data_IF_514643111059
#
_entry.id   IF_514643111059
#
_cell.length_a   1.000
_cell.length_b   1.000
_cell.length_c   1.000
_cell.angle_alpha   90.00
_cell.angle_beta   90.00
_cell.angle_gamma   90.00
#
_symmetry.space_group_name_H-M   'P 1'
#
loop_
_entity.id
_entity.type
_entity.pdbx_description
1 polymer ?
#
# COMPACT_ATOMS: atom_id res chain seq x y z
N UNK A 1 5.33 -27.82 -2.21
CA UNK A 1 5.81 -28.45 -3.56
C UNK A 1 7.08 -27.91 -4.30
N UNK A 2 8.16 -29.19 -4.00
CA UNK A 2 9.52 -28.50 -4.63
C UNK A 2 9.98 -29.00 -5.42
N UNK A 3 9.70 -28.71 -7.25
CA UNK A 3 10.09 -29.18 -7.62
C UNK A 3 11.49 -28.88 -8.68
N UNK A 4 12.46 -29.64 -9.08
CA UNK A 4 13.79 -29.53 -9.29
C UNK A 4 14.57 -29.78 -10.50
N UNK A 5 15.04 -29.45 -11.70
CA UNK A 5 15.73 -29.80 -12.60
C UNK A 5 16.32 -29.21 -12.79
N UNK A 6 17.22 -28.92 -13.98
CA UNK A 6 18.62 -28.73 -14.47
C UNK A 6 18.88 -27.52 -14.34
N UNK A 7 20.41 -26.52 -13.74
CA UNK A 7 20.54 -25.12 -13.38
C UNK A 7 20.77 -24.22 -14.55
N UNK A 8 21.15 -24.58 -15.85
CA UNK A 8 21.34 -23.96 -17.13
C UNK A 8 20.17 -23.36 -17.73
N UNK A 9 19.77 -23.03 -16.64
CA UNK A 9 17.97 -22.18 -16.91
C UNK A 9 17.86 -21.14 -18.47
N UNK A 10 17.33 -21.92 -19.34
CA UNK A 10 17.18 -20.94 -20.48
C UNK A 10 15.84 -19.86 -20.11
N UNK A 11 16.04 -19.00 -21.42
CA UNK A 11 14.89 -17.44 -20.82
C UNK A 11 13.63 -18.09 -21.54
N UNK A 12 13.48 -18.93 -22.46
CA UNK A 12 12.69 -19.25 -23.36
C UNK A 12 12.10 -20.71 -22.33
N UNK A 13 10.79 -20.68 -23.33
CA UNK A 13 9.63 -21.91 -22.77
C UNK A 13 10.80 -23.04 -23.35
N UNK A 14 10.15 -23.99 -22.62
CA UNK A 14 11.17 -25.64 -22.97
C UNK A 14 10.46 -26.45 -22.09
N UNK A 15 11.08 -27.66 -23.03
CA UNK A 15 9.84 -28.60 -22.70
C UNK A 15 10.79 -29.77 -21.52
N UNK A 16 10.14 -30.32 -20.55
CA UNK A 16 10.84 -31.41 -19.82
C UNK A 16 9.66 -32.57 -19.61
N UNK A 17 10.86 -33.30 -19.76
CA UNK A 17 10.10 -35.19 -19.90
C UNK A 17 9.94 -35.55 -18.20
N UNK A 18 9.15 -36.38 -17.67
CA UNK A 18 8.70 -37.02 -16.37
C UNK A 18 10.15 -37.46 -15.88
N UNK A 19 11.37 -37.78 -16.38
CA UNK A 19 12.24 -38.48 -16.19
C UNK A 19 13.33 -37.39 -15.79
N UNK A 20 12.97 -35.67 -15.98
CA UNK A 20 14.39 -34.51 -16.08
C UNK A 20 13.49 -33.89 -15.19
N UNK A 21 12.67 -34.12 -13.88
CA UNK A 21 12.09 -33.98 -12.83
C UNK A 21 12.21 -34.63 -11.68
N UNK A 22 13.04 -33.46 -10.41
CA UNK A 22 12.97 -34.38 -9.10
C UNK A 22 12.17 -33.91 -8.46
N UNK A 23 11.90 -34.60 -7.90
CA UNK A 23 10.90 -34.52 -6.24
C UNK A 23 11.68 -35.07 -4.99
N UNK A 24 11.78 -33.70 -4.33
CA UNK A 24 12.45 -34.03 -2.80
C UNK A 24 12.16 -34.83 -1.92
N UNK A 25 11.04 -35.28 -2.03
CA UNK A 25 10.60 -36.15 -0.79
C UNK A 25 9.66 -37.28 -1.29
N UNK A 26 8.80 -36.48 -1.89
CA UNK A 26 6.91 -37.39 -2.51
C UNK A 26 7.22 -37.49 -3.86
N UNK A 27 6.85 -37.81 -4.57
CA UNK A 27 5.57 -37.62 -6.48
C UNK A 27 4.51 -36.66 -6.08
N UNK A 28 4.65 -35.58 -5.98
CA UNK A 28 3.24 -34.77 -5.91
C UNK A 28 2.79 -34.89 -7.15
N UNK A 29 2.95 -35.21 -8.76
CA UNK A 29 2.62 -35.62 -9.75
C UNK A 29 1.83 -36.76 -10.02
N UNK A 30 2.31 -37.93 -9.08
CA UNK A 30 1.90 -39.49 -9.27
C UNK A 30 0.64 -39.54 -10.15
N UNK A 31 -0.37 -38.82 -8.87
CA UNK A 31 -2.09 -38.96 -10.06
C UNK A 31 -2.28 -38.22 -11.40
N UNK A 32 -1.15 -37.67 -11.60
CA UNK A 32 -1.15 -36.61 -12.76
C UNK A 32 -0.45 -37.35 -13.90
N UNK A 33 -0.85 -38.40 -14.69
CA UNK A 33 -0.91 -39.11 -15.94
C UNK A 33 0.11 -38.40 -17.15
N UNK A 34 0.95 -37.39 -17.14
CA UNK A 34 1.16 -36.50 -17.89
C UNK A 34 2.48 -36.89 -18.71
N UNK A 35 2.97 -36.84 -20.07
CA UNK A 35 3.69 -37.34 -20.86
C UNK A 35 4.66 -36.51 -20.85
N UNK A 36 4.37 -35.05 -20.83
CA UNK A 36 5.59 -34.35 -20.91
C UNK A 36 4.84 -32.71 -20.42
N UNK A 37 5.91 -31.88 -19.86
CA UNK A 37 5.61 -30.85 -19.84
C UNK A 37 6.22 -29.27 -20.42
N UNK A 38 5.65 -28.38 -20.54
CA UNK A 38 6.16 -27.12 -20.81
C UNK A 38 6.79 -26.26 -20.17
N UNK A 39 7.21 -25.82 -19.79
CA UNK A 39 8.08 -24.53 -18.44
C UNK A 39 7.95 -23.69 -19.16
N UNK A 40 7.23 -22.67 -18.57
CA UNK A 40 7.34 -20.83 -19.06
C UNK A 40 8.10 -20.11 -17.95
N UNK A 41 9.48 -19.86 -18.00
CA UNK A 41 9.98 -19.12 -17.44
C UNK A 41 9.14 -17.84 -17.25
N UNK A 42 8.80 -17.23 -15.58
CA UNK A 42 8.46 -15.86 -15.41
C UNK A 42 9.52 -15.16 -15.03
N UNK A 43 10.22 -14.41 -15.93
CA UNK A 43 11.03 -13.17 -15.23
C UNK A 43 10.87 -12.77 -13.97
N UNK A 44 11.37 -12.40 -13.20
CA UNK A 44 11.10 -11.97 -11.94
C UNK A 44 12.31 -10.21 -12.24
N UNK A 45 11.61 -9.23 -11.67
CA UNK A 45 12.28 -8.15 -11.62
C UNK A 45 13.33 -8.46 -10.53
N UNK A 46 12.82 -9.01 -9.12
CA UNK A 46 13.75 -9.29 -8.18
C UNK A 46 15.05 -9.57 -8.09
N UNK A 47 16.04 -9.55 -7.49
CA UNK A 47 17.20 -10.12 -8.11
C UNK A 47 17.50 -11.20 -7.32
N UNK A 48 16.83 -11.77 -5.86
CA UNK A 48 16.90 -12.98 -5.52
C UNK A 48 15.65 -13.59 -5.53
N UNK A 49 16.92 -14.28 -6.85
CA UNK A 49 16.18 -15.65 -7.18
C UNK A 49 15.09 -16.62 -7.00
N UNK A 50 14.09 -16.39 -6.96
CA UNK A 50 13.05 -17.78 -7.48
C UNK A 50 12.43 -17.01 -8.45
N UNK A 51 13.18 -17.58 -9.95
CA UNK A 51 11.83 -18.04 -11.02
C UNK A 51 10.86 -18.21 -10.50
N UNK A 52 9.81 -17.68 -11.15
CA UNK A 52 8.21 -18.49 -10.93
C UNK A 52 8.31 -18.95 -12.49
N UNK A 53 7.47 -20.55 -12.55
CA UNK A 53 7.33 -20.94 -13.91
C UNK A 53 5.61 -21.05 -14.23
N UNK A 54 5.21 -21.11 -15.14
CA UNK A 54 4.26 -21.51 -15.02
C UNK A 54 4.22 -23.37 -15.66
N UNK A 55 3.48 -23.97 -15.68
CA UNK A 55 3.73 -25.90 -15.88
C UNK A 55 2.57 -25.71 -16.50
N UNK A 56 2.79 -26.11 -17.56
CA UNK A 56 1.54 -26.62 -18.93
C UNK A 56 2.20 -28.37 -19.16
N UNK A 57 1.17 -28.92 -18.69
CA UNK A 57 1.43 -30.42 -18.81
C UNK A 57 0.54 -31.08 -19.90
N UNK A 58 1.01 -31.59 -20.40
CA UNK A 58 0.91 -32.65 -22.10
C UNK A 58 0.39 -33.94 -21.76
N UNK A 59 -0.85 -34.28 -21.99
CA UNK A 59 -1.17 -35.70 -21.70
C UNK A 59 -0.71 -36.27 -23.04
N UNK A 60 -0.58 -35.88 -24.05
CA UNK A 60 -0.35 -36.65 -25.38
C UNK A 60 1.49 -36.47 -25.48
N UNK A 61 1.41 -38.00 -25.94
CA UNK A 61 2.63 -38.63 -26.15
C UNK A 61 3.27 -38.56 -27.94
N UNK A 62 1.76 -37.85 -28.43
CA UNK A 62 2.44 -37.03 -30.13
C UNK A 62 3.34 -35.87 -29.72
N UNK A 63 4.28 -36.15 -30.12
CA UNK A 63 5.24 -35.07 -30.23
C UNK A 63 5.54 -34.06 -31.59
N UNK A 64 4.39 -34.31 -32.84
CA UNK A 64 4.85 -33.64 -34.05
C UNK A 64 4.97 -32.38 -34.14
N UNK A 65 3.80 -31.62 -33.27
CA UNK A 65 3.24 -30.06 -32.97
C UNK A 65 4.28 -29.73 -32.00
N UNK A 66 5.02 -30.22 -31.07
CA UNK A 66 5.92 -29.29 -30.23
C UNK A 66 6.61 -28.52 -30.19
N UNK A 67 7.32 -28.36 -31.50
CA UNK A 67 8.29 -27.43 -31.90
C UNK A 67 7.19 -26.34 -31.95
N UNK A 68 6.34 -26.10 -32.81
CA UNK A 68 5.47 -25.04 -33.38
C UNK A 68 4.60 -24.38 -32.05
N UNK A 69 3.97 -25.43 -31.38
CA UNK A 69 3.54 -24.95 -29.83
C UNK A 69 4.29 -24.24 -28.84
N UNK A 70 5.76 -25.07 -29.27
CA UNK A 70 6.79 -24.03 -28.47
C UNK A 70 7.40 -22.84 -28.51
N UNK A 71 7.49 -22.03 -30.34
CA UNK A 71 7.63 -21.24 -31.00
C UNK A 71 6.36 -20.30 -30.49
N UNK A 72 4.99 -20.52 -30.60
CA UNK A 72 3.63 -20.14 -30.29
C UNK A 72 3.61 -19.29 -28.72
N UNK A 73 4.27 -20.56 -27.59
CA UNK A 73 4.43 -19.95 -26.41
C UNK A 73 5.44 -19.06 -26.30
N UNK A 74 6.30 -19.23 -26.82
CA UNK A 74 7.72 -18.24 -26.73
C UNK A 74 7.36 -16.99 -27.67
N UNK A 75 6.56 -16.63 -28.43
CA UNK A 75 5.72 -15.66 -29.03
C UNK A 75 4.60 -14.52 -27.88
N UNK A 76 3.65 -15.77 -27.82
CA UNK A 76 3.13 -15.18 -26.13
C UNK A 76 3.76 -14.85 -25.19
N UNK A 77 4.95 -15.59 -24.92
CA UNK A 77 5.92 -15.44 -23.73
C UNK A 77 5.67 -13.96 -22.91
N UNK A 78 6.26 -12.78 -24.02
CA UNK A 78 6.06 -11.30 -23.46
C UNK A 78 5.02 -10.53 -23.07
N UNK A 79 3.66 -10.55 -23.53
CA UNK A 79 2.11 -10.82 -22.84
C UNK A 79 2.04 -11.32 -21.79
N UNK A 80 2.01 -12.64 -21.83
CA UNK A 80 1.77 -13.54 -20.60
C UNK A 80 2.66 -12.79 -19.11
N UNK A 81 3.95 -12.46 -19.56
CA UNK A 81 4.77 -11.58 -18.57
C UNK A 81 4.32 -10.24 -17.78
N UNK A 82 3.97 -9.74 -19.39
CA UNK A 82 2.98 -8.25 -18.58
C UNK A 82 2.05 -8.47 -18.09
N UNK A 83 1.13 -9.38 -18.39
CA UNK A 83 0.19 -9.75 -17.64
C UNK A 83 0.61 -10.08 -15.94
N UNK A 84 1.23 -10.88 -15.90
CA UNK A 84 1.53 -11.53 -14.82
C UNK A 84 2.14 -10.22 -13.81
N UNK A 85 3.31 -9.42 -14.44
CA UNK A 85 3.81 -7.85 -13.48
C UNK A 85 3.20 -7.02 -13.00
N UNK A 86 1.40 -7.13 -13.96
CA UNK A 86 0.74 -6.24 -13.81
C UNK A 86 -0.08 -6.53 -12.47
N UNK A 87 -0.43 -7.93 -12.57
CA UNK A 87 -1.32 -8.38 -11.78
C UNK A 87 -0.27 -8.65 -10.15
N UNK A 88 0.96 -8.86 -10.65
CA UNK A 88 1.46 -8.95 -9.07
C UNK A 88 1.85 -7.79 -8.49
N UNK A 89 1.91 -6.38 -9.45
CA UNK A 89 1.79 -5.24 -8.96
C UNK A 89 0.54 -4.32 -8.29
N UNK A 90 -0.85 -5.21 -8.73
CA UNK A 90 -1.55 -4.81 -8.33
C UNK A 90 -1.62 -5.43 -6.58
N UNK A 91 -1.55 -6.76 -6.66
CA UNK A 91 -1.65 -7.67 -5.53
C UNK A 91 -0.52 -7.15 -4.29
N UNK A 92 0.79 -6.66 -4.51
CA UNK A 92 1.55 -5.69 -3.49
C UNK A 92 0.94 -4.47 -3.44
N UNK A 93 0.45 -3.43 -4.49
CA UNK A 93 -0.12 -2.11 -3.92
C UNK A 93 -1.58 -2.56 -3.30
N UNK A 94 -2.46 -3.51 -3.45
CA UNK A 94 -3.77 -3.99 -2.33
C UNK A 94 -2.87 -4.89 -0.90
N UNK A 95 -1.58 -5.41 -1.54
CA UNK A 95 -1.44 -5.93 0.37
C UNK A 95 -1.12 -4.70 0.73
N UNK A 96 -0.25 -3.71 0.22
CA UNK A 96 0.40 -2.29 1.22
C UNK A 96 -0.89 -1.52 1.44
N UNK A 97 -2.08 -1.39 0.68
CA UNK A 97 -3.66 -0.43 1.02
C UNK A 97 -3.80 -1.08 2.10
N UNK A 98 -3.82 -2.65 2.41
CA UNK A 98 -4.78 -3.27 3.21
C UNK A 98 -3.51 -2.66 4.82
N UNK A 99 -2.82 -3.53 4.61
CA UNK A 99 -2.02 -3.16 5.70
C UNK A 99 -1.80 -1.49 6.37
N UNK A 100 -1.81 -0.79 5.70
CA UNK A 100 -1.87 0.88 5.77
C UNK A 100 -3.29 0.83 6.62
N UNK A 101 -4.01 0.65 5.65
CA UNK A 101 -6.25 1.00 6.52
C UNK A 101 -5.82 0.42 7.38
N UNK A 102 -5.02 -0.88 7.80
CA UNK A 102 -5.37 -1.39 8.90
C UNK A 102 -5.02 -0.80 10.24
N UNK A 103 -3.44 -0.23 9.94
CA UNK A 103 -2.81 1.04 10.91
C UNK A 103 -3.36 2.00 10.69
N UNK A 104 -3.87 2.39 9.95
CA UNK A 104 -4.72 3.68 10.52
C UNK A 104 -5.86 3.85 11.33
N UNK A 105 -6.59 2.81 11.23
CA UNK A 105 -7.73 2.36 12.11
C UNK A 105 -7.38 2.10 13.20
N UNK A 106 -6.03 1.15 13.42
CA UNK A 106 -5.90 1.02 15.25
C UNK A 106 -4.97 2.07 15.39
N UNK A 107 -4.45 3.21 15.14
CA UNK A 107 -4.22 4.28 15.81
C UNK A 107 -4.89 5.21 16.10
N UNK A 108 -4.73 5.10 17.60
CA UNK A 108 -5.85 5.98 18.70
C UNK A 108 -5.73 7.26 18.96
N UNK A 109 -4.28 7.83 17.72
CA UNK A 109 -4.29 9.61 17.55
C UNK A 109 -5.01 9.95 16.72
N UNK A 110 -5.66 11.21 16.02
CA UNK A 110 -6.62 11.54 15.09
C UNK A 110 -5.62 11.93 13.95
N UNK A 111 -5.96 11.60 12.59
CA UNK A 111 -4.55 11.98 11.51
C UNK A 111 -5.74 12.59 10.32
N UNK A 112 -5.16 13.65 9.96
CA UNK A 112 -5.71 14.30 8.53
C UNK A 112 -5.07 14.45 7.81
N UNK A 113 -4.91 14.15 6.56
CA UNK A 113 -4.10 14.59 5.54
C UNK A 113 -5.05 15.39 4.45
N UNK A 114 -4.50 16.62 4.54
CA UNK A 114 -5.47 17.43 3.54
C UNK A 114 -4.44 17.42 2.19
N UNK A 115 -5.14 17.66 1.07
CA UNK A 115 -4.60 17.46 -0.27
C UNK A 115 -4.98 19.10 -0.19
N UNK A 116 -4.25 19.41 -0.82
CA UNK A 116 -4.07 21.05 -1.05
C UNK A 116 -4.01 21.09 -2.65
N UNK A 117 -4.21 20.28 -3.48
CA UNK A 117 -4.20 20.08 -4.68
C UNK A 117 -5.66 19.90 -5.50
N UNK A 118 -6.41 18.80 -4.52
CA UNK A 118 -7.43 18.43 -5.08
C UNK A 118 -8.77 18.81 -3.60
N UNK A 119 -8.84 19.30 -3.04
CA UNK A 119 -9.93 19.87 -2.22
C UNK A 119 -10.15 18.63 -1.29
N UNK A 120 -9.67 17.75 -1.17
CA UNK A 120 -9.63 16.25 -0.46
C UNK A 120 -9.36 16.15 0.07
N UNK A 121 -10.05 15.65 1.50
CA UNK A 121 -9.43 15.60 3.13
C UNK A 121 -9.67 14.18 3.36
N UNK A 122 -8.41 13.42 3.89
CA UNK A 122 -8.60 12.23 4.41
C UNK A 122 -8.72 11.93 5.55
N UNK A 123 -9.30 11.69 6.29
CA UNK A 123 -9.24 11.18 7.85
C UNK A 123 -9.21 9.82 8.77
N UNK A 124 -8.69 9.29 9.82
CA UNK A 124 -9.13 8.46 10.16
C UNK A 124 -10.22 8.04 11.05
N UNK A 125 -10.75 7.20 11.88
CA UNK A 125 -12.07 6.98 12.75
C UNK A 125 -11.53 7.57 13.80
N UNK A 126 -10.37 7.95 14.55
CA UNK A 126 -10.20 8.42 15.53
C UNK A 126 -10.27 10.29 14.87
N UNK A 127 -9.98 10.74 14.28
CA UNK A 127 -10.08 11.99 13.94
C UNK A 127 -11.68 12.36 13.46
N UNK A 128 -12.37 11.87 12.55
CA UNK A 128 -14.02 11.49 12.59
C UNK A 128 -14.21 11.83 13.99
N UNK A 129 -14.11 11.11 15.01
CA UNK A 129 -14.49 10.93 16.63
C UNK A 129 -14.50 12.40 17.16
N UNK A 130 -13.43 12.76 16.61
CA UNK A 130 -12.83 14.24 17.36
C UNK A 130 -13.45 15.31 16.95
N UNK A 131 -13.91 15.35 15.83
CA UNK A 131 -14.66 16.57 14.79
C UNK A 131 -15.54 16.42 14.55
N UNK A 132 -16.22 14.99 15.14
CA UNK A 132 -17.91 14.58 15.19
C UNK A 132 -18.74 14.44 13.73
N UNK A 133 -17.53 13.70 13.28
CA UNK A 133 -17.92 13.48 11.99
C UNK A 133 -18.61 12.14 11.82
N UNK A 134 -19.17 11.74 11.14
CA UNK A 134 -19.81 10.25 10.58
C UNK A 134 -18.84 9.07 10.91
N UNK A 135 -17.89 8.82 9.76
CA UNK A 135 -16.65 8.06 9.91
C UNK A 135 -15.43 8.50 9.00
N UNK A 136 -14.41 7.42 9.50
CA UNK A 136 -13.34 8.02 8.56
C UNK A 136 -13.47 7.76 7.66
N UNK A 137 -12.44 8.53 6.50
CA UNK A 137 -11.93 8.50 4.79
C UNK A 137 -11.73 9.75 4.65
N UNK A 138 -12.35 9.52 3.21
CA UNK A 138 -12.34 11.08 2.06
C UNK A 138 -13.25 11.50 2.93
N UNK A 139 -13.00 12.95 3.11
CA UNK A 139 -14.24 14.13 3.50
C UNK A 139 -14.01 15.37 2.72
N UNK A 140 -14.74 16.27 2.32
CA UNK A 140 -15.02 17.76 2.09
C UNK A 140 -13.80 18.23 2.50
N UNK A 141 -12.68 18.77 2.22
CA UNK A 141 -11.71 19.97 3.49
C UNK A 141 -12.53 20.49 3.95
N UNK A 142 -13.73 21.38 3.06
CA UNK A 142 -14.85 22.63 3.63
C UNK A 142 -14.94 21.86 5.19
N UNK A 143 -15.67 20.97 5.03
CA UNK A 143 -16.44 20.16 5.94
C UNK A 143 -15.00 19.65 7.44
N UNK A 144 -14.46 19.74 6.76
CA UNK A 144 -13.04 19.18 8.19
C UNK A 144 -12.44 20.50 8.79
N UNK A 145 -12.67 21.78 7.75
CA UNK A 145 -12.17 22.92 8.30
C UNK A 145 -13.34 23.86 9.43
N UNK A 146 -14.50 23.65 9.07
CA UNK A 146 -15.64 24.36 9.85
C UNK A 146 -15.64 23.03 11.50
N UNK A 147 -15.45 21.78 10.98
CA UNK A 147 -15.28 20.91 12.32
C UNK A 147 -14.00 21.78 13.40
N UNK A 148 -12.94 21.79 12.74
CA UNK A 148 -11.48 22.09 13.12
C UNK A 148 -11.71 23.53 13.67
N UNK A 149 -12.79 24.27 13.39
CA UNK A 149 -13.02 25.56 13.79
C UNK A 149 -13.90 25.87 15.15
N UNK A 150 -14.99 24.73 15.01
CA UNK A 150 -15.60 24.75 15.97
C UNK A 150 -15.11 24.14 16.97
N UNK A 151 -13.87 22.92 17.05
CA UNK A 151 -12.88 22.67 18.26
C UNK A 151 -12.21 23.94 18.53
N UNK A 152 -11.68 24.06 17.84
CA UNK A 152 -10.94 25.76 18.34
C UNK A 152 -11.57 26.68 19.30
N UNK A 153 -12.79 27.46 18.90
CA UNK A 153 -14.04 27.51 19.40
C UNK A 153 -14.06 27.65 21.04
N UNK A 154 -14.29 25.79 21.12
CA UNK A 154 -14.48 25.26 22.16
C UNK A 154 -13.42 25.11 22.99
N UNK A 155 -12.29 25.79 22.60
CA UNK A 155 -10.81 25.82 23.47
C UNK A 155 -10.85 26.83 24.14
N UNK A 156 -10.00 26.77 25.36
CA UNK A 156 -9.80 27.79 26.64
C UNK A 156 -9.27 28.99 26.12
N UNK A 157 -7.94 28.16 25.18
CA UNK A 157 -6.99 29.21 25.11
C UNK A 157 -6.89 29.75 23.31
N UNK A 158 -8.15 29.71 22.90
CA UNK A 158 -8.67 30.18 21.71
C UNK A 158 -7.31 31.67 20.89
N UNK A 159 -7.33 32.22 21.35
CA UNK A 159 -6.73 33.35 21.67
C UNK A 159 -5.53 33.41 20.87
N UNK A 160 -4.84 32.41 21.89
CA UNK A 160 -3.20 31.83 21.44
C UNK A 160 -2.80 31.28 20.82
N UNK A 161 -4.16 30.00 20.11
CA UNK A 161 -3.76 28.95 19.44
C UNK A 161 -4.02 29.93 18.06
N UNK A 162 -5.02 30.81 17.88
CA UNK A 162 -5.27 31.70 16.51
C UNK A 162 -4.10 32.47 16.06
N UNK A 163 -3.58 33.27 16.94
CA UNK A 163 -1.80 33.71 16.81
C UNK A 163 -1.13 32.95 16.37
N UNK A 164 -0.69 31.49 17.16
CA UNK A 164 -0.22 30.48 16.70
C UNK A 164 -0.17 29.47 15.33
N UNK A 165 -1.18 29.67 14.72
CA UNK A 165 -1.49 29.41 13.78
C UNK A 165 -1.29 30.58 12.90
N UNK A 166 -1.64 31.47 12.66
CA UNK A 166 -1.52 32.52 11.53
C UNK A 166 -0.04 33.04 11.79
N UNK A 167 0.66 33.11 13.06
CA UNK A 167 1.86 33.23 12.67
C UNK A 167 2.64 32.45 11.74
N UNK A 168 2.78 31.30 12.60
CA UNK A 168 3.30 29.74 11.84
C UNK A 168 2.80 29.22 10.26
N UNK A 169 1.28 28.86 10.08
CA UNK A 169 1.03 28.88 8.32
C UNK A 169 1.65 30.06 7.64
N UNK A 170 1.68 31.42 8.18
CA UNK A 170 2.53 32.10 6.98
C UNK A 170 3.56 32.20 6.89
N UNK A 171 4.10 31.02 7.74
CA UNK A 171 6.00 30.95 7.22
C UNK A 171 6.06 29.82 6.17
N UNK A 172 6.15 30.30 5.39
CA UNK A 172 6.26 28.84 4.50
C UNK A 172 7.82 27.91 4.51
N UNK A 173 8.26 28.22 5.23
CA UNK A 173 9.31 27.70 5.29
C UNK A 173 10.18 26.81 7.02
N UNK A 174 8.74 26.88 7.57
CA UNK A 174 8.45 26.36 9.03
C UNK A 174 8.34 24.67 8.10
N UNK A 175 9.65 23.98 9.23
CA UNK A 175 9.01 22.63 9.24
C UNK A 175 7.92 21.86 9.92
N UNK A 176 8.12 22.61 11.02
CA UNK A 176 6.75 21.71 12.16
C UNK A 176 6.26 23.26 12.49
N UNK A 177 5.62 22.51 13.20
CA UNK A 177 4.82 23.86 14.42
C UNK A 177 4.06 22.61 15.28
N UNK A 178 3.87 23.12 16.50
CA UNK A 178 2.70 22.52 17.59
C UNK A 178 2.46 23.35 18.38
N UNK A 179 1.07 23.16 18.61
CA UNK A 179 0.37 23.77 19.72
C UNK A 179 -0.48 23.24 20.78
N UNK A 180 -0.42 24.07 21.79
CA UNK A 180 -1.78 23.27 23.13
C UNK A 180 -3.02 23.63 23.00
N UNK A 181 -4.03 22.68 22.89
CA UNK A 181 -5.21 22.97 23.12
C UNK A 181 -5.57 22.91 24.29
N UNK A 182 -6.64 23.41 24.95
CA UNK A 182 -6.84 23.38 26.47
C UNK A 182 -8.07 23.29 26.65
N UNK A 183 -9.01 22.25 27.13
CA UNK A 183 -10.45 22.47 27.17
C UNK A 183 -10.89 22.41 28.61
N UNK A 184 -11.74 23.07 29.08
CA UNK A 184 -12.12 23.37 30.37
C UNK A 184 -13.49 21.95 30.85
N UNK A 185 -14.16 21.15 29.57
CA UNK A 185 -15.64 20.91 29.73
C UNK A 185 -15.48 19.18 29.97
N UNK A 186 -16.18 18.86 30.90
CA UNK A 186 -16.04 17.62 31.81
C UNK A 186 -16.35 16.02 30.65
N UNK A 187 -17.17 16.86 29.73
CA UNK A 187 -18.50 15.62 28.71
C UNK A 187 -16.90 15.61 27.37
N UNK A 188 -16.21 16.50 27.32
CA UNK A 188 -14.95 16.15 26.21
C UNK A 188 -14.15 15.07 26.77
N UNK A 189 -13.70 13.79 26.32
CA UNK A 189 -12.82 13.06 27.27
C UNK A 189 -11.56 13.45 26.75
N UNK A 190 -11.35 14.75 26.58
CA UNK A 190 -9.98 15.74 26.47
C UNK A 190 -9.20 16.72 27.01
N UNK A 191 -8.63 16.70 28.20
CA UNK A 191 -8.32 17.56 28.45
C UNK A 191 -7.36 18.87 28.28
N UNK A 192 -6.49 18.12 27.54
CA UNK A 192 -5.67 18.78 26.44
C UNK A 192 -5.41 17.97 25.16
N UNK A 193 -4.69 18.89 23.98
CA UNK A 193 -4.70 18.12 22.52
C UNK A 193 -3.41 19.00 22.30
N UNK A 194 -2.53 18.03 21.80
CA UNK A 194 -1.44 18.24 20.95
C UNK A 194 -1.72 17.96 19.77
N UNK A 195 -1.44 19.01 19.49
CA UNK A 195 -2.08 19.35 17.73
C UNK A 195 -0.37 19.60 17.10
N UNK A 196 -0.44 18.67 15.75
CA UNK A 196 1.42 18.80 15.35
C UNK A 196 0.71 19.50 13.75
N UNK A 197 1.31 19.77 13.11
CA UNK A 197 1.36 20.62 11.76
C UNK A 197 2.59 20.25 11.24
N UNK A 198 2.69 19.38 9.80
CA UNK A 198 3.60 18.93 8.85
C UNK A 198 3.18 19.46 7.50
N UNK A 199 4.15 20.70 7.14
CA UNK A 199 3.89 21.56 5.99
C UNK A 199 4.58 20.74 4.65
N UNK A 200 3.64 20.91 3.35
CA UNK A 200 4.32 20.00 2.25
C UNK A 200 5.44 19.49 1.58
N UNK A 201 6.57 20.71 2.10
CA UNK A 201 7.77 21.16 1.66
C UNK A 201 8.68 19.89 2.23
N UNK A 202 8.56 19.04 3.38
CA UNK A 202 9.20 18.07 4.17
C UNK A 202 8.64 16.68 3.81
N UNK A 203 7.27 16.43 3.28
CA UNK A 203 6.92 15.62 2.75
C UNK A 203 7.19 15.16 1.81
N UNK A 204 7.29 16.03 0.79
CA UNK A 204 8.17 15.33 -0.31
C UNK A 204 9.24 14.78 -0.64
N UNK A 205 10.47 15.78 0.18
CA UNK A 205 11.83 15.41 0.52
C UNK A 205 12.31 13.98 1.07
N UNK A 206 11.07 13.70 2.39
CA UNK A 206 11.38 12.79 3.52
C UNK A 206 9.97 11.24 2.74
N UNK A 207 9.24 11.60 2.34
CA UNK A 207 7.85 10.97 1.64
C UNK A 207 7.54 11.31 0.77
N UNK A 208 7.79 11.60 -0.43
CA UNK A 208 7.32 11.67 -1.89
C UNK A 208 5.75 11.99 -2.17
N UNK A 209 5.06 12.91 -1.08
CA UNK A 209 3.97 13.38 -1.06
C UNK A 209 4.23 14.68 -1.82
N UNK A 210 3.45 15.32 -2.49
CA UNK A 210 3.93 15.94 -3.68
C UNK A 210 2.57 17.78 -2.79
N UNK A 211 1.64 17.53 -2.35
CA UNK A 211 0.85 18.01 -1.81
C UNK A 211 -0.23 18.35 -0.90
N UNK A 212 0.65 17.39 0.12
CA UNK A 212 -0.42 17.20 1.40
C UNK A 212 0.27 17.72 2.38
N UNK A 213 -0.71 18.27 4.00
CA UNK A 213 -0.53 18.66 5.02
C UNK A 213 -0.99 17.81 6.08
N UNK A 214 0.10 16.95 6.49
CA UNK A 214 -0.34 16.22 7.93
C UNK A 214 -0.49 16.97 8.99
N UNK A 215 -1.60 16.43 9.59
CA UNK A 215 -2.09 16.71 10.87
C UNK A 215 -2.57 16.06 11.99
N UNK A 216 -1.73 16.04 13.62
CA UNK A 216 -1.96 14.82 13.82
C UNK A 216 -1.89 15.71 15.30
N UNK A 217 -2.78 15.19 16.05
CA UNK A 217 -3.68 15.27 16.99
C UNK A 217 -3.40 14.38 18.48
N UNK A 218 -2.49 14.77 19.40
CA UNK A 218 -2.60 13.37 20.09
C UNK A 218 -3.25 14.23 21.69
N UNK A 219 -4.08 13.47 22.54
CA UNK A 219 -5.04 13.69 23.35
C UNK A 219 -3.45 13.36 24.52
N UNK A 220 -3.01 14.14 25.42
CA UNK A 220 -2.90 13.70 26.79
C UNK A 220 -3.94 13.41 27.74
N UNK A 221 -3.93 12.02 28.05
CA UNK A 221 -4.48 12.08 29.12
C UNK A 221 -3.91 11.97 30.60
N UNK A 222 -4.74 12.61 31.68
CA UNK A 222 -3.66 12.85 32.91
C UNK A 222 -3.76 11.42 33.49
#
# INVERSE_FOLDING_TARGET
MSISYSENRPVLPYTLTRQEINFSNFDALEEIDFAQMIAVPIPNENIEDRRKNILLFLYSKNTEHISEFLKLITELSPRIYEIFSIKNKEILLNSVHSRLDSILKTIPQAIIFMDSGTGKTWINESAAKLLSLSEGGEVSSWKVSTSMTELIQSAVNQKEIFLEMNRNLSNMNLEKFSTQWMFTDPEKKYSRLQVYFYPVKRLREDYGFSKTLLLFIRNKKH
#
